data_IF_254887404505
#
_entry.id   IF_254887404505
#
_cell.length_a   1.000
_cell.length_b   1.000
_cell.length_c   1.000
_cell.angle_alpha   90.00
_cell.angle_beta   90.00
_cell.angle_gamma   90.00
#
_symmetry.space_group_name_H-M   'P 1'
#
loop_
_entity.id
_entity.type
_entity.pdbx_description
1 polymer ?
#
# COMPACT_ATOMS: atom_id res chain seq x y z
N UNK A 1 -7.74 14.64 -0.54
CA UNK A 1 -8.82 13.53 -0.03
C UNK A 1 -9.68 13.16 -1.43
N UNK A 2 -10.07 12.54 -1.68
CA UNK A 2 -11.05 12.27 -2.79
C UNK A 2 -12.27 10.83 -2.30
N UNK A 3 -13.22 11.34 -2.26
CA UNK A 3 -14.40 10.72 -1.30
C UNK A 3 -15.43 10.04 -2.71
N UNK A 4 -15.73 8.91 -2.65
CA UNK A 4 -16.65 7.99 -3.37
C UNK A 4 -17.89 7.92 -2.87
N UNK A 5 -18.42 6.44 -3.59
CA UNK A 5 -19.88 6.27 -3.27
C UNK A 5 -19.45 4.16 -3.00
N UNK A 6 -18.33 4.03 -2.65
CA UNK A 6 -18.17 2.73 -2.70
C UNK A 6 -18.75 1.57 -1.04
N UNK A 7 -18.47 0.50 -1.42
CA UNK A 7 -18.76 0.24 0.09
C UNK A 7 -17.52 0.35 0.88
N UNK A 8 -17.87 0.32 1.97
CA UNK A 8 -17.20 0.47 3.29
C UNK A 8 -17.50 -0.67 4.29
N UNK A 9 -16.36 -1.00 5.22
CA UNK A 9 -16.69 -1.80 6.46
C UNK A 9 -17.26 -1.29 7.47
N UNK A 10 -16.61 -0.25 7.80
CA UNK A 10 -16.66 0.36 9.18
C UNK A 10 -17.99 1.61 8.83
N UNK A 11 -18.89 2.02 9.64
CA UNK A 11 -19.42 2.63 9.88
C UNK A 11 -20.05 3.60 10.91
N UNK A 12 -20.17 4.80 10.72
CA UNK A 12 -20.09 6.08 11.92
C UNK A 12 -21.67 5.82 12.65
N UNK A 13 -22.66 5.09 11.75
CA UNK A 13 -23.62 5.36 12.56
C UNK A 13 -24.16 3.82 13.11
N UNK A 14 -24.32 4.03 14.39
CA UNK A 14 -24.95 2.64 15.17
C UNK A 14 -25.70 1.68 14.50
N UNK A 15 -25.40 0.44 14.30
CA UNK A 15 -26.36 -0.74 13.60
C UNK A 15 -26.25 -0.30 12.15
N UNK A 16 -25.79 0.42 11.52
CA UNK A 16 -25.73 0.58 9.69
C UNK A 16 -25.02 -1.18 9.37
N UNK A 17 -25.67 -1.69 8.38
CA UNK A 17 -25.02 -2.74 8.19
C UNK A 17 -24.21 -2.32 6.87
N UNK A 18 -22.42 -2.90 7.46
CA UNK A 18 -21.36 -2.79 6.57
C UNK A 18 -22.01 -3.04 4.87
N UNK A 19 -21.02 -2.35 4.14
CA UNK A 19 -21.56 -2.50 2.63
C UNK A 19 -23.25 -2.06 2.05
N UNK A 20 -23.65 -1.10 3.28
CA UNK A 20 -25.02 -0.52 2.65
C UNK A 20 -25.03 0.81 2.22
N UNK A 21 -25.44 1.31 2.08
CA UNK A 21 -25.81 2.80 1.62
C UNK A 21 -26.48 3.61 3.22
N UNK A 22 -26.42 3.03 4.18
CA UNK A 22 -26.40 3.74 5.59
C UNK A 22 -25.43 3.50 6.38
N UNK A 23 -24.06 3.03 5.41
CA UNK A 23 -22.55 3.03 6.41
C UNK A 23 -21.95 3.61 5.16
N UNK A 24 -21.96 4.72 6.11
CA UNK A 24 -20.74 6.09 5.64
C UNK A 24 -20.01 6.52 6.89
N UNK A 25 -19.06 6.98 6.48
CA UNK A 25 -18.12 7.51 7.59
C UNK A 25 -17.81 8.75 6.96
N UNK A 26 -17.54 10.01 8.36
CA UNK A 26 -16.89 11.47 7.90
C UNK A 26 -15.21 11.20 7.76
N UNK A 27 -15.35 11.92 6.36
CA UNK A 27 -13.70 12.11 5.89
C UNK A 27 -13.17 12.57 7.12
N UNK A 28 -11.99 12.10 7.81
CA UNK A 28 -10.97 12.37 8.50
C UNK A 28 -10.21 13.85 8.64
N UNK A 29 -10.69 14.63 9.76
CA UNK A 29 -10.34 16.50 9.49
C UNK A 29 -11.04 17.32 8.92
N UNK A 30 -12.24 17.09 8.09
CA UNK A 30 -12.89 17.81 7.80
C UNK A 30 -14.03 18.52 8.84
N UNK A 31 -14.15 19.39 8.91
CA UNK A 31 -14.70 21.15 9.75
C UNK A 31 -16.54 20.47 9.28
N UNK A 32 -16.73 20.44 8.20
CA UNK A 32 -17.78 20.54 7.62
C UNK A 32 -18.20 18.75 7.29
N UNK A 33 -19.83 18.21 7.42
CA UNK A 33 -20.03 16.88 6.80
C UNK A 33 -19.63 16.62 5.76
N UNK A 34 -18.64 15.95 5.36
CA UNK A 34 -18.10 15.39 4.52
C UNK A 34 -18.14 13.67 4.13
N UNK A 35 -19.54 13.38 4.24
CA UNK A 35 -19.53 11.47 4.36
C UNK A 35 -18.98 10.66 2.69
N UNK A 36 -18.77 10.04 2.87
CA UNK A 36 -18.05 8.63 1.54
C UNK A 36 -18.57 7.89 2.43
N UNK A 37 -19.07 6.67 1.43
CA UNK A 37 -19.47 5.17 2.01
C UNK A 37 -20.62 5.15 0.67
N UNK A 38 -21.22 4.04 0.84
CA UNK A 38 -22.42 3.58 0.12
C UNK A 38 -22.13 2.17 -0.52
N UNK A 39 -22.74 1.84 -1.72
CA UNK A 39 -22.89 0.51 -2.46
C UNK A 39 -22.93 0.76 -4.25
N UNK A 40 -21.83 1.81 -4.34
CA UNK A 40 -21.72 1.70 -5.52
C UNK A 40 -19.97 1.59 -6.25
N UNK A 41 -19.76 0.21 -5.87
CA UNK A 41 -18.14 -0.05 -6.57
C UNK A 41 -17.59 0.24 -7.45
N UNK A 42 -18.65 0.64 -8.32
CA UNK A 42 -18.23 1.16 -9.70
C UNK A 42 -18.22 2.80 -9.60
N UNK A 43 -18.68 3.41 -8.87
CA UNK A 43 -18.45 5.17 -8.69
C UNK A 43 -17.15 5.25 -9.46
N UNK A 44 -17.39 6.29 -9.96
CA UNK A 44 -16.49 7.25 -10.92
C UNK A 44 -16.00 8.49 -10.08
N UNK A 45 -15.08 8.62 -9.08
CA UNK A 45 -14.65 10.20 -8.05
C UNK A 45 -13.76 10.84 -9.14
N UNK A 46 -13.38 10.60 -10.38
CA UNK A 46 -12.65 11.52 -10.92
C UNK A 46 -11.44 10.73 -11.76
N UNK A 47 -10.65 11.85 -12.15
CA UNK A 47 -9.33 11.04 -12.78
C UNK A 47 -8.46 12.22 -11.92
N UNK A 48 -6.97 11.51 -11.36
CA UNK A 48 -5.75 12.29 -10.72
C UNK A 48 -4.68 11.95 -12.13
N UNK A 49 -3.77 12.48 -12.47
CA UNK A 49 -2.29 11.91 -13.55
C UNK A 49 -1.65 13.12 -13.14
N UNK A 50 0.02 12.97 -13.11
CA UNK A 50 0.86 13.60 -12.96
C UNK A 50 0.63 15.07 -12.26
N UNK A 51 0.18 14.37 -10.44
CA UNK A 51 0.15 15.17 -9.26
C UNK A 51 1.51 14.83 -8.59
N UNK A 52 1.48 16.39 -8.32
CA UNK A 52 2.41 16.14 -6.87
C UNK A 52 1.78 16.88 -5.64
N UNK A 53 1.55 16.25 -4.36
CA UNK A 53 1.05 16.06 -3.41
C UNK A 53 2.55 16.58 -2.18
N UNK A 54 2.59 17.82 -2.00
CA UNK A 54 3.86 18.30 -1.11
C UNK A 54 3.63 19.21 0.42
N UNK A 55 4.27 18.09 1.29
CA UNK A 55 4.13 18.75 2.65
C UNK A 55 2.43 19.45 2.84
N UNK A 56 2.01 17.93 2.93
CA UNK A 56 0.54 17.81 3.42
C UNK A 56 1.10 17.35 5.07
N UNK A 57 -0.19 17.21 5.27
CA UNK A 57 -0.58 16.60 6.71
C UNK A 57 -0.29 17.14 7.61
N UNK A 58 -1.25 17.40 8.85
CA UNK A 58 -1.15 18.15 10.57
C UNK A 58 -2.13 17.18 11.13
N UNK A 59 -1.71 17.16 12.49
CA UNK A 59 -1.78 16.41 13.29
C UNK A 59 -3.49 17.16 13.85
N UNK A 60 -4.19 16.91 13.98
CA UNK A 60 -5.78 18.08 14.16
C UNK A 60 -5.67 17.09 15.95
N UNK A 61 -6.18 16.24 15.95
CA UNK A 61 -6.25 15.48 17.37
C UNK A 61 -5.76 14.53 17.28
N UNK A 62 -5.46 13.42 18.67
CA UNK A 62 -5.01 12.03 18.60
C UNK A 62 -6.30 11.16 17.93
N UNK A 63 -5.55 10.35 16.91
CA UNK A 63 -5.63 9.60 15.88
C UNK A 63 -6.91 10.41 14.95
N UNK A 64 -6.95 11.56 14.39
CA UNK A 64 -7.47 12.67 13.83
C UNK A 64 -6.16 13.10 12.89
N UNK A 65 -5.48 12.82 11.96
CA UNK A 65 -4.49 13.42 11.22
C UNK A 65 -4.95 13.60 9.69
N UNK A 66 -4.29 14.44 9.50
CA UNK A 66 -4.40 14.47 7.59
C UNK A 66 -3.17 14.02 6.56
N UNK A 67 -3.79 12.97 5.58
CA UNK A 67 -3.18 12.31 4.90
C UNK A 67 -2.22 13.02 3.59
N UNK A 68 -1.51 12.64 2.62
CA UNK A 68 -1.38 13.24 1.54
C UNK A 68 -2.42 13.10 0.38
N UNK A 69 -2.15 11.58 0.27
CA UNK A 69 -3.48 10.96 -1.03
C UNK A 69 -4.07 10.69 -0.09
N UNK A 70 -5.08 11.10 0.14
CA UNK A 70 -6.33 10.04 0.94
C UNK A 70 -7.61 9.54 -0.06
N UNK A 71 -7.68 8.55 -0.04
CA UNK A 71 -8.60 7.76 -1.36
C UNK A 71 -9.63 7.12 -0.07
N UNK A 72 -11.18 7.40 -0.32
CA UNK A 72 -12.33 7.34 0.89
C UNK A 72 -13.34 7.02 -0.14
N UNK A 73 -13.91 5.55 -0.16
CA UNK A 73 -14.70 5.00 -0.52
C UNK A 73 -14.92 5.01 -2.34
N UNK A 74 -13.58 5.40 -3.09
CA UNK A 74 -13.37 5.61 -4.06
C UNK A 74 -13.80 4.23 -5.32
N UNK A 75 -15.06 4.64 -6.25
CA UNK A 75 -15.08 3.31 -7.20
C UNK A 75 -14.03 2.92 -7.92
N UNK A 76 -14.43 1.69 -8.49
CA UNK A 76 -13.26 1.05 -9.86
C UNK A 76 -13.74 1.69 -10.98
N UNK A 77 -14.05 2.59 -11.33
CA UNK A 77 -14.08 3.29 -12.16
C UNK A 77 -13.35 4.98 -12.38
N UNK A 78 -12.86 4.88 -11.27
CA UNK A 78 -12.00 6.32 -10.93
C UNK A 78 -10.34 5.90 -11.40
N UNK A 79 -9.67 6.60 -11.70
CA UNK A 79 -8.33 6.58 -12.25
C UNK A 79 -7.43 7.65 -11.77
N UNK A 80 -6.43 6.89 -11.48
CA UNK A 80 -5.36 7.34 -10.18
C UNK A 80 -4.19 6.92 -10.72
N UNK A 81 -3.14 7.72 -11.73
CA UNK A 81 -1.97 7.67 -12.35
C UNK A 81 -1.02 8.64 -12.20
N UNK A 82 0.24 8.15 -11.86
CA UNK A 82 1.89 9.12 -11.64
C UNK A 82 1.15 9.99 -10.48
N UNK A 83 0.84 9.23 -8.97
CA UNK A 83 0.83 10.50 -8.24
C UNK A 83 2.27 9.84 -7.26
N UNK A 84 2.98 11.72 -6.66
CA UNK A 84 3.60 11.68 -5.93
C UNK A 84 3.50 12.41 -4.75
N UNK A 85 3.53 11.72 -3.59
CA UNK A 85 3.43 12.17 -1.93
C UNK A 85 4.99 12.66 -1.52
N UNK A 86 4.90 13.70 -1.06
CA UNK A 86 6.33 14.46 -0.90
C UNK A 86 6.05 14.84 0.76
N UNK A 87 6.54 14.50 1.38
CA UNK A 87 6.62 14.81 3.22
C UNK A 87 5.88 15.02 3.95
N UNK A 88 4.59 13.82 3.77
CA UNK A 88 3.63 14.02 4.56
C UNK A 88 3.78 14.07 5.79
N UNK A 89 3.68 14.97 6.74
CA UNK A 89 2.92 14.89 8.39
C UNK A 89 2.12 13.62 9.01
N UNK A 90 2.12 12.78 8.24
CA UNK A 90 1.37 11.59 8.47
C UNK A 90 1.38 10.70 7.14
N UNK A 91 0.10 9.79 6.65
CA UNK A 91 0.72 8.94 5.86
C UNK A 91 1.14 9.28 4.33
N UNK A 92 1.46 8.49 3.46
CA UNK A 92 1.86 8.68 2.13
C UNK A 92 0.72 8.75 1.30
N UNK A 93 0.21 7.63 1.47
CA UNK A 93 -1.01 7.66 0.95
C UNK A 93 -1.91 6.58 2.03
N UNK A 94 -3.47 6.51 2.30
CA UNK A 94 -4.26 6.19 2.87
C UNK A 94 -5.52 5.78 2.06
N UNK A 95 -6.06 4.55 1.71
CA UNK A 95 -7.18 4.02 1.39
C UNK A 95 -8.21 3.68 2.42
N UNK A 96 -8.84 3.76 2.72
CA UNK A 96 -10.75 4.16 3.61
C UNK A 96 -11.42 3.32 2.58
N UNK A 97 -11.65 1.94 2.65
CA UNK A 97 -12.59 1.17 1.66
C UNK A 97 -12.48 1.49 0.23
N UNK A 98 -13.68 1.14 -0.28
CA UNK A 98 -13.82 0.81 -1.99
C UNK A 98 -12.91 0.78 -2.66
N UNK A 99 -12.78 0.77 -3.92
CA UNK A 99 -12.44 -0.33 -5.18
C UNK A 99 -11.19 0.94 -5.58
N UNK A 100 -9.83 1.52 -4.59
CA UNK A 100 -8.95 2.08 -5.46
C UNK A 100 -8.02 1.37 -6.61
N UNK A 101 -7.70 1.98 -7.39
CA UNK A 101 -7.00 1.03 -8.89
C UNK A 101 -5.51 2.92 -8.78
N UNK A 102 -4.02 2.33 -8.11
CA UNK A 102 -3.31 3.63 -8.41
C UNK A 102 -2.20 2.96 -9.02
N UNK A 103 -1.96 3.46 -10.31
CA UNK A 103 -0.47 3.40 -11.35
C UNK A 103 0.36 4.15 -10.89
N UNK A 104 1.93 3.72 -10.99
CA UNK A 104 2.78 4.56 -10.54
C UNK A 104 2.60 5.54 -9.57
N UNK A 105 3.15 4.68 -8.51
CA UNK A 105 3.08 5.63 -7.28
C UNK A 105 4.43 5.78 -6.61
N UNK A 106 4.82 7.29 -6.10
CA UNK A 106 5.47 7.71 -5.53
C UNK A 106 5.76 8.40 -4.10
N UNK A 107 6.39 7.79 -3.06
CA UNK A 107 6.13 8.54 -1.84
C UNK A 107 7.86 8.57 -1.42
N UNK A 108 7.63 9.68 -0.98
CA UNK A 108 8.92 10.27 -0.17
C UNK A 108 8.32 10.83 0.79
N UNK A 109 9.27 10.43 2.40
CA UNK A 109 9.37 11.01 3.44
C UNK A 109 8.15 11.20 4.25
N UNK A 110 7.42 10.34 4.11
CA UNK A 110 6.32 10.27 4.87
C UNK A 110 6.55 10.19 6.58
N UNK A 111 5.89 10.93 7.19
CA UNK A 111 6.22 11.24 8.96
C UNK A 111 5.42 9.74 9.47
N UNK A 112 4.55 8.70 9.30
CA UNK A 112 4.21 7.86 9.98
C UNK A 112 4.60 6.33 8.44
N UNK A 113 3.06 6.05 8.02
CA UNK A 113 3.10 4.81 6.80
C UNK A 113 2.73 5.20 5.86
N UNK A 114 3.87 4.73 4.88
CA UNK A 114 3.70 4.70 3.11
C UNK A 114 2.58 4.57 2.50
N UNK A 115 2.03 3.09 2.63
CA UNK A 115 0.46 2.60 2.13
C UNK A 115 -0.23 2.34 3.54
N UNK A 116 -0.69 2.61 3.96
CA UNK A 116 -1.64 2.17 4.80
C UNK A 116 -3.43 1.93 3.89
N UNK A 117 -3.81 0.66 4.04
CA UNK A 117 -5.19 0.54 3.79
C UNK A 117 -6.19 -0.30 5.20
N UNK A 118 -6.94 0.68 5.00
CA UNK A 118 -8.51 0.32 5.73
C UNK A 118 -9.94 0.09 5.53
N UNK A 119 -10.62 -0.40 6.46
CA UNK A 119 -12.36 0.12 5.99
C UNK A 119 -12.77 -0.92 4.77
N UNK A 120 -11.89 -2.11 5.26
CA UNK A 120 -13.12 -3.22 3.72
C UNK A 120 -11.91 -2.93 2.24
N UNK A 121 -11.11 -1.89 2.32
CA UNK A 121 -10.55 -1.36 0.78
C UNK A 121 -10.15 -2.65 0.40
N UNK A 122 -10.49 -2.57 -1.46
CA UNK A 122 -10.04 -3.45 -2.02
C UNK A 122 -8.87 -3.12 -3.06
N UNK A 123 -8.07 -2.84 -2.84
CA UNK A 123 -7.10 -2.25 -3.92
C UNK A 123 -6.11 -2.03 -4.52
N UNK A 124 -5.51 -1.72 -5.72
CA UNK A 124 -4.23 -2.61 -6.53
C UNK A 124 -3.57 -1.21 -6.68
N UNK A 125 -2.38 -1.68 -6.49
CA UNK A 125 -1.24 -1.06 -6.79
C UNK A 125 -0.14 -1.43 -7.43
N UNK A 126 0.22 -0.55 -8.58
CA UNK A 126 1.28 -1.26 -9.68
C UNK A 126 2.63 -0.16 -10.33
N UNK A 127 3.94 -0.74 -10.04
CA UNK A 127 5.06 0.64 -10.02
C UNK A 127 5.13 1.40 -9.00
N UNK A 128 5.60 1.12 -7.89
CA UNK A 128 6.08 2.00 -6.47
C UNK A 128 7.14 2.18 -6.44
N UNK A 129 7.53 3.64 -6.03
CA UNK A 129 8.42 3.97 -5.47
C UNK A 129 8.86 4.95 -3.73
N UNK A 130 8.77 4.29 -3.11
CA UNK A 130 8.36 4.94 -1.71
C UNK A 130 9.88 4.56 -0.81
N UNK A 131 10.09 5.63 -0.28
CA UNK A 131 11.26 6.27 0.38
C UNK A 131 11.20 6.92 1.53
N UNK A 132 11.83 6.51 2.98
CA UNK A 132 11.58 7.24 3.84
C UNK A 132 12.60 7.80 4.10
N UNK A 133 12.27 9.18 5.03
CA UNK A 133 13.67 10.13 5.19
C UNK A 133 14.22 8.76 6.20
N UNK A 134 15.76 9.60 6.72
CA UNK A 134 16.42 9.36 7.88
C UNK A 134 15.78 9.63 9.22
N UNK A 135 15.75 8.41 9.92
CA UNK A 135 15.06 8.55 11.03
C UNK A 135 13.69 9.08 11.29
N UNK A 136 12.81 9.31 10.55
CA UNK A 136 11.40 9.33 10.28
C UNK A 136 10.59 8.56 9.66
N UNK A 137 9.50 8.00 10.22
CA UNK A 137 8.47 7.26 9.36
C UNK A 137 7.84 6.19 10.40
N UNK A 138 6.96 5.42 9.83
CA UNK A 138 6.79 4.31 10.90
C UNK A 138 6.88 3.19 9.97
N UNK A 139 5.88 2.15 9.60
CA UNK A 139 5.78 1.26 8.52
C UNK A 139 6.05 1.65 7.03
N UNK A 140 6.25 0.76 6.14
CA UNK A 140 6.04 0.94 4.22
C UNK A 140 4.79 0.47 3.96
N UNK A 141 4.36 -0.53 5.13
CA UNK A 141 2.64 -1.08 4.52
C UNK A 141 2.37 -1.29 6.18
N UNK A 142 1.18 -0.58 6.19
CA UNK A 142 0.01 -0.54 6.97
C UNK A 142 -1.26 -1.31 6.68
N UNK A 143 -1.74 -2.70 6.99
CA UNK A 143 -3.23 -2.86 6.50
C UNK A 143 -3.80 -3.34 7.43
N UNK A 144 -5.14 -2.70 8.05
CA UNK A 144 -5.98 -3.00 9.00
C UNK A 144 -7.21 -3.02 8.41
N UNK A 145 -8.43 -3.58 8.87
CA UNK A 145 -9.54 -3.44 8.20
C UNK A 145 -10.98 -3.72 9.68
N UNK A 146 -10.15 -3.71 10.80
CA UNK A 146 -11.22 -4.01 11.95
C UNK A 146 -10.55 -3.57 13.37
N UNK A 147 -11.19 -2.42 13.27
CA UNK A 147 -11.45 -2.17 15.09
C UNK A 147 -12.19 -2.81 16.09
N UNK A 148 -12.88 -3.57 15.96
CA UNK A 148 -13.99 -4.10 16.82
C UNK A 148 -14.34 -5.47 16.65
N UNK A 149 -14.22 -6.24 15.34
CA UNK A 149 -15.41 -7.20 15.14
C UNK A 149 -14.23 -7.97 13.60
N UNK A 150 -13.43 -9.32 14.23
CA UNK A 150 -13.05 -10.15 12.93
C UNK A 150 -14.60 -10.81 12.31
N UNK A 151 -14.47 -10.38 10.62
CA UNK A 151 -15.70 -10.67 9.65
C UNK A 151 -16.74 -10.15 9.55
N UNK A 152 -16.32 -8.71 9.39
CA UNK A 152 -17.08 -7.66 8.74
C UNK A 152 -16.60 -7.66 7.33
N UNK A 153 -17.91 -7.48 6.86
CA UNK A 153 -17.69 -7.56 4.87
C UNK A 153 -18.04 -6.08 4.56
N UNK A 154 -17.54 -5.21 3.57
CA UNK A 154 -16.64 -6.01 3.14
C UNK A 154 -14.88 -6.62 3.77
N UNK A 155 -14.21 -7.73 3.30
CA UNK A 155 -12.88 -7.87 4.17
C UNK A 155 -12.04 -6.79 3.27
N UNK A 156 -10.81 -6.30 3.58
CA UNK A 156 -9.84 -6.11 2.84
C UNK A 156 -9.02 -7.09 2.28
N UNK A 157 -8.76 -6.65 0.63
CA UNK A 157 -8.22 -7.07 -0.31
C UNK A 157 -7.61 -5.91 -0.49
N UNK A 158 -5.92 -6.16 -0.74
CA UNK A 158 -4.94 -5.00 -1.13
C UNK A 158 -3.94 -5.99 -1.83
N UNK A 159 -3.44 -5.71 -3.28
CA UNK A 159 -2.65 -6.17 -4.27
C UNK A 159 -1.34 -4.98 -4.67
N UNK A 160 0.13 -5.33 -4.32
CA UNK A 160 0.74 -3.84 -4.39
C UNK A 160 1.84 -4.94 -5.27
N UNK A 161 2.22 -4.32 -6.61
CA UNK A 161 3.05 -5.20 -7.06
C UNK A 161 4.43 -4.15 -7.75
N UNK A 162 5.45 -4.24 -7.99
CA UNK A 162 6.70 -3.74 -8.94
C UNK A 162 6.80 -2.82 -8.01
N UNK A 163 7.04 -2.81 -6.82
CA UNK A 163 7.30 -1.81 -5.75
C UNK A 163 8.77 -1.97 -5.23
N UNK A 164 9.61 -0.77 -5.05
CA UNK A 164 10.87 -0.55 -4.00
C UNK A 164 10.82 -0.03 -2.71
N UNK A 165 10.71 -0.08 -1.84
CA UNK A 165 10.37 0.47 -0.24
C UNK A 165 12.36 0.16 0.21
N UNK A 166 12.25 1.59 0.38
CA UNK A 166 13.28 1.77 0.90
C UNK A 166 13.39 2.48 2.31
N UNK A 167 13.47 1.64 3.51
CA UNK A 167 13.17 2.19 5.35
C UNK A 167 14.24 2.53 5.44
N UNK A 168 14.44 3.69 5.98
CA UNK A 168 15.76 4.49 6.86
C UNK A 168 15.22 5.04 8.10
N UNK A 169 13.85 4.98 8.67
CA UNK A 169 13.40 5.08 10.11
C UNK A 169 13.83 3.71 10.93
N UNK A 170 13.84 3.78 12.19
CA UNK A 170 13.13 2.84 13.40
C UNK A 170 12.09 2.71 13.22
N UNK A 171 11.52 1.50 13.01
CA UNK A 171 10.22 1.19 13.26
C UNK A 171 10.34 0.43 14.48
N UNK A 172 10.15 1.39 15.67
CA UNK A 172 10.42 0.32 17.22
C UNK A 172 9.10 0.95 17.73
N UNK A 173 8.04 1.42 17.47
CA UNK A 173 6.14 1.37 17.60
C UNK A 173 5.85 1.08 17.70
N UNK A 174 4.64 1.38 17.22
CA UNK A 174 3.56 0.78 16.99
C UNK A 174 3.18 -0.58 16.51
N UNK A 175 4.09 -0.67 15.16
CA UNK A 175 3.95 -1.52 14.02
C UNK A 175 4.61 -3.13 13.95
N UNK A 176 5.98 -2.38 14.26
CA UNK A 176 7.04 -3.62 14.77
C UNK A 176 8.12 -4.21 14.00
N UNK A 177 7.17 -3.66 12.64
CA UNK A 177 7.78 -4.24 11.45
C UNK A 177 7.99 -3.07 10.06
N UNK A 178 8.52 -3.70 9.12
CA UNK A 178 8.26 -3.10 7.86
C UNK A 178 6.86 -2.82 7.02
N UNK A 179 6.35 -3.93 7.35
CA UNK A 179 5.14 -4.33 6.96
C UNK A 179 3.96 -5.22 8.24
N UNK A 180 3.36 -4.56 8.49
CA UNK A 180 2.15 -4.91 9.29
C UNK A 180 1.05 -5.40 8.35
N UNK A 181 0.48 -6.37 8.82
CA UNK A 181 -0.49 -6.72 7.95
C UNK A 181 -1.61 -7.27 9.64
N UNK A 182 -2.80 -7.21 9.91
CA UNK A 182 -3.64 -7.22 10.95
C UNK A 182 -4.83 -7.02 9.84
N UNK A 183 -5.95 -6.76 11.42
CA UNK A 183 -7.28 -6.94 11.45
C UNK A 183 -8.43 -7.97 10.56
N UNK A 184 -6.81 -8.95 9.99
CA UNK A 184 -7.54 -10.08 8.82
C UNK A 184 -7.60 -9.36 7.60
N UNK A 185 -6.28 -9.02 6.98
CA UNK A 185 -6.47 -8.45 5.65
C UNK A 185 -6.25 -8.90 4.59
N UNK A 186 -7.05 -9.57 3.62
CA UNK A 186 -6.10 -10.43 2.45
C UNK A 186 -5.13 -9.49 1.62
N UNK A 187 -4.13 -9.49 1.53
CA UNK A 187 -3.02 -8.97 1.38
C UNK A 187 -2.08 -9.62 0.05
N UNK A 188 -1.77 -8.78 -0.86
CA UNK A 188 -0.92 -9.89 -2.01
C UNK A 188 0.63 -8.99 -2.25
N UNK A 189 1.52 -8.88 -1.87
CA UNK A 189 2.83 -8.23 -2.42
C UNK A 189 3.61 -9.24 -3.73
N UNK A 190 3.92 -8.76 -4.81
CA UNK A 190 4.39 -9.46 -5.76
C UNK A 190 5.47 -8.67 -6.71
N UNK A 191 6.90 -9.06 -7.00
CA UNK A 191 7.65 -8.54 -7.98
C UNK A 191 7.92 -7.36 -7.06
N UNK A 192 8.60 -7.30 -5.77
CA UNK A 192 8.62 -6.37 -5.03
C UNK A 192 9.63 -6.61 -4.12
N UNK A 193 10.42 -5.15 -4.03
CA UNK A 193 11.62 -5.20 -3.04
C UNK A 193 11.45 -4.36 -1.88
N UNK A 194 11.49 -4.86 -0.25
CA UNK A 194 12.02 -3.74 0.44
C UNK A 194 13.72 -4.09 1.19
N UNK A 195 13.70 -2.84 1.29
CA UNK A 195 14.94 -2.51 1.99
C UNK A 195 15.15 -1.88 3.44
N UNK A 196 15.28 -2.72 4.62
CA UNK A 196 14.97 -2.37 5.77
C UNK A 196 16.00 -3.30 6.51
N UNK A 197 17.25 -2.46 6.27
CA UNK A 197 18.35 -3.37 7.34
C UNK A 197 18.06 -3.23 8.90
N UNK A 198 17.48 -2.04 9.25
CA UNK A 198 17.30 -2.24 10.72
C UNK A 198 16.08 -2.32 11.32
N UNK A 199 14.82 -2.94 10.65
CA UNK A 199 14.16 -3.41 11.14
C UNK A 199 13.79 -4.84 11.06
N UNK A 200 12.41 -5.48 11.60
CA UNK A 200 11.74 -6.71 11.19
C UNK A 200 10.70 -6.19 10.00
N UNK A 201 10.68 -6.96 9.05
CA UNK A 201 10.39 -7.15 7.58
C UNK A 201 8.29 -6.74 7.93
N UNK A 202 8.20 -8.48 8.57
CA UNK A 202 6.75 -8.56 8.45
C UNK A 202 6.59 -9.10 9.92
N UNK A 203 5.49 -8.35 10.26
CA UNK A 203 4.15 -8.63 11.33
C UNK A 203 3.08 -8.86 10.86
N UNK A 204 2.61 -10.26 10.66
CA UNK A 204 1.16 -10.37 10.62
C UNK A 204 0.50 -10.78 11.79
N UNK A 205 -0.34 -10.33 12.39
CA UNK A 205 -0.86 -10.02 13.73
C UNK A 205 -2.40 -10.86 13.35
N UNK A 206 -2.51 -11.88 14.54
CA UNK A 206 -3.45 -12.76 14.51
C UNK A 206 -3.87 -13.59 13.58
N UNK A 207 -4.73 -14.68 14.56
CA UNK A 207 -4.76 -16.14 13.21
C UNK A 207 -5.31 -15.88 12.16
N UNK A 208 -6.36 -14.70 11.76
CA UNK A 208 -7.18 -14.45 10.88
C UNK A 208 -6.99 -14.14 9.96
N UNK A 209 -5.78 -13.49 10.14
CA UNK A 209 -4.82 -12.64 9.14
C UNK A 209 -3.90 -13.67 8.09
N UNK A 210 -3.60 -14.04 9.51
CA UNK A 210 -3.10 -15.80 8.44
C UNK A 210 -3.70 -16.82 8.37
N UNK A 211 -5.01 -16.49 8.02
CA UNK A 211 -5.88 -17.81 7.99
C UNK A 211 -5.69 -18.11 6.29
N UNK A 212 -5.06 -19.81 6.27
CA UNK A 212 -5.42 -20.03 4.65
C UNK A 212 -6.99 -20.60 3.99
N UNK A 213 -7.80 -20.38 5.14
CA UNK A 213 -9.12 -20.90 4.66
C UNK A 213 -10.34 -19.82 3.80
N UNK A 214 -10.23 -20.13 2.63
CA UNK A 214 -11.48 -19.26 1.77
C UNK A 214 -12.64 -19.18 2.70
N UNK A 215 -13.48 -18.50 2.90
CA UNK A 215 -14.98 -17.82 3.05
C UNK A 215 -15.44 -17.10 2.66
N UNK A 216 -16.29 -17.41 1.69
CA UNK A 216 -17.02 -16.58 0.96
C UNK A 216 -17.95 -15.61 1.70
N UNK A 217 -18.37 -16.59 2.95
CA UNK A 217 -19.30 -15.87 3.77
C UNK A 217 -18.58 -14.74 4.67
N UNK A 218 -17.31 -14.93 4.57
CA UNK A 218 -16.55 -13.62 5.54
C UNK A 218 -15.86 -12.68 4.64
N UNK A 219 -16.10 -12.62 3.41
CA UNK A 219 -15.46 -12.21 2.13
C UNK A 219 -13.62 -12.79 2.38
N UNK A 220 -13.67 -13.97 2.30
CA UNK A 220 -12.02 -14.07 3.35
C UNK A 220 -11.31 -15.02 1.94
N UNK A 221 -10.42 -14.16 1.30
CA UNK A 221 -9.25 -14.96 0.07
C UNK A 221 -8.39 -15.70 0.54
N UNK A 222 -8.32 -15.97 1.69
CA UNK A 222 -7.15 -16.38 2.90
C UNK A 222 -5.94 -15.60 3.17
N UNK A 223 -4.82 -16.05 3.14
CA UNK A 223 -3.71 -15.70 3.98
C UNK A 223 -2.70 -14.76 2.91
N UNK A 224 -1.86 -13.64 3.69
CA UNK A 224 -1.30 -12.63 2.78
C UNK A 224 -0.15 -14.29 1.55
N UNK A 225 -0.19 -13.10 0.39
CA UNK A 225 0.45 -13.84 -0.49
C UNK A 225 1.96 -13.46 -0.99
N UNK A 226 2.93 -13.64 -1.03
CA UNK A 226 3.82 -13.29 -1.37
C UNK A 226 4.70 -13.90 -2.86
N UNK A 227 4.94 -13.07 -3.96
CA UNK A 227 5.61 -13.95 -4.80
C UNK A 227 6.93 -12.97 -5.81
N UNK A 228 7.86 -13.70 -5.83
CA UNK A 228 9.05 -12.48 -6.63
C UNK A 228 9.41 -11.67 -5.35
N UNK A 229 9.51 -11.44 -3.96
CA UNK A 229 9.37 -10.65 -3.27
C UNK A 229 10.80 -10.70 -2.34
N UNK A 230 12.00 -10.01 -2.52
CA UNK A 230 12.80 -9.41 -1.69
C UNK A 230 12.97 -8.72 -0.63
N UNK A 231 13.44 -9.48 0.41
CA UNK A 231 13.71 -8.51 1.66
C UNK A 231 15.37 -8.30 2.15
N UNK A 232 15.78 -7.28 2.25
CA UNK A 232 16.84 -7.52 3.60
C UNK A 232 15.93 -6.22 5.17
N UNK A 233 16.36 -7.43 5.53
CA UNK A 233 15.33 -7.10 6.81
C UNK A 233 16.53 -6.99 8.26
N UNK A 234 16.30 -6.42 8.99
CA UNK A 234 17.44 -6.61 10.67
C UNK A 234 17.35 -8.64 10.82
N UNK A 235 18.40 -8.59 11.86
CA UNK A 235 18.26 -9.97 12.21
C UNK A 235 17.27 -10.54 12.79
N UNK A 236 15.95 -10.11 13.16
CA UNK A 236 14.70 -10.13 13.99
C UNK A 236 14.31 -10.34 12.31
N UNK A 237 13.86 -10.93 11.34
CA UNK A 237 12.75 -10.54 10.26
C UNK A 237 11.28 -10.67 10.44
N UNK A 238 10.65 -11.51 11.38
CA UNK A 238 9.33 -11.85 11.90
C UNK A 238 9.26 -11.69 13.04
N UNK A 239 7.99 -10.56 13.27
CA UNK A 239 7.22 -10.87 14.50
C UNK A 239 6.31 -11.91 14.91
N UNK A 240 6.50 -11.83 16.14
CA UNK A 240 5.37 -13.14 17.04
C UNK A 240 4.12 -12.30 17.32
N UNK A 241 2.98 -11.84 16.58
CA UNK A 241 1.99 -11.06 17.36
C UNK A 241 0.67 -11.68 17.18
N UNK A 242 0.23 -13.12 17.93
CA UNK A 242 -0.94 -13.91 17.95
C UNK A 242 -0.76 -14.52 16.71
N UNK A 243 0.30 -14.81 16.33
CA UNK A 243 0.80 -16.28 15.44
C UNK A 243 2.24 -15.94 15.68
N UNK A 244 3.05 -17.65 15.49
CA UNK A 244 4.40 -17.79 15.82
C UNK A 244 4.98 -17.17 14.57
N UNK A 245 6.59 -16.47 14.43
CA UNK A 245 7.54 -16.36 13.71
C UNK A 245 7.80 -17.46 12.86
N UNK A 246 7.31 -18.64 12.96
CA UNK A 246 7.08 -19.75 11.79
C UNK A 246 6.26 -20.05 11.04
N UNK A 247 5.34 -19.73 11.33
CA UNK A 247 3.86 -18.99 10.54
C UNK A 247 4.01 -18.03 9.22
N UNK A 248 5.11 -16.96 9.87
CA UNK A 248 4.69 -15.40 9.53
C UNK A 248 6.09 -15.65 7.95
N UNK A 249 6.79 -16.85 8.39
CA UNK A 249 7.81 -17.39 8.03
C UNK A 249 7.53 -18.24 6.50
N UNK A 250 6.73 -18.92 7.21
CA UNK A 250 5.97 -20.25 6.08
C UNK A 250 4.66 -19.37 5.22
N UNK A 251 3.96 -18.25 5.59
CA UNK A 251 3.50 -16.94 4.60
C UNK A 251 4.46 -16.55 4.10
N UNK A 252 5.28 -16.07 4.16
CA UNK A 252 6.41 -15.33 3.30
C UNK A 252 6.47 -16.28 2.14
N UNK A 253 7.24 -17.79 2.97
CA UNK A 253 7.84 -18.54 2.00
C UNK A 253 9.41 -18.44 1.52
N UNK A 254 10.43 -17.99 2.28
CA UNK A 254 11.52 -18.08 1.44
C UNK A 254 11.80 -18.80 1.29
N UNK A 255 13.27 -18.90 -0.32
CA UNK A 255 13.41 -19.51 -1.25
C UNK A 255 12.36 -20.49 -2.11
N UNK A 256 11.03 -20.24 -2.04
CA UNK A 256 10.25 -20.44 -3.06
C UNK A 256 9.80 -19.55 -3.55
N UNK A 257 9.03 -19.74 -4.56
CA UNK A 257 7.98 -18.53 -5.31
C UNK A 257 8.90 -17.63 -6.01
N UNK A 258 9.96 -17.48 -5.83
CA UNK A 258 10.87 -16.33 -5.91
C UNK A 258 11.42 -15.38 -4.71
N UNK A 259 10.87 -15.83 -3.54
CA UNK A 259 11.09 -15.03 -2.25
C UNK A 259 12.62 -15.31 -1.67
N UNK A 260 12.89 -13.95 -1.14
CA UNK A 260 14.10 -14.24 -0.13
C UNK A 260 14.03 -13.28 1.00
N UNK A 261 14.31 -13.45 2.08
CA UNK A 261 14.55 -13.14 2.94
C UNK A 261 15.95 -12.80 3.57
N UNK A 262 16.93 -13.15 2.94
CA UNK A 262 18.36 -12.84 2.96
C UNK A 262 19.08 -12.09 2.16
N UNK A 263 17.96 -11.40 1.15
CA UNK A 263 18.98 -10.41 0.38
C UNK A 263 19.75 -9.36 0.62
N UNK A 264 20.93 -9.55 -0.55
CA UNK A 264 21.29 -8.09 -0.10
C UNK A 264 21.37 -6.94 -1.41
N UNK A 265 20.49 -5.80 -1.67
CA UNK A 265 20.14 -5.18 -2.36
C UNK A 265 21.47 -4.80 -3.65
N UNK A 266 21.63 -4.47 -4.78
CA UNK A 266 22.87 -4.28 -5.67
C UNK A 266 22.07 -3.27 -6.09
N UNK A 267 20.92 -2.69 -6.37
CA UNK A 267 20.30 -1.14 -7.12
C UNK A 267 21.50 -0.09 -7.20
N UNK A 268 21.82 0.25 -8.80
CA UNK A 268 22.62 1.01 -9.64
C UNK A 268 21.97 2.35 -8.85
N UNK A 269 21.11 2.70 -8.76
CA UNK A 269 20.67 3.77 -8.26
C UNK A 269 19.65 3.54 -6.29
N UNK A 270 18.83 4.28 -5.92
CA UNK A 270 18.48 3.78 -5.01
C UNK A 270 16.65 2.79 -5.52
N UNK A 271 16.51 3.24 -6.71
CA UNK A 271 15.47 2.01 -6.75
C UNK A 271 15.57 1.03 -8.03
N UNK A 272 16.47 1.40 -9.11
CA UNK A 272 17.07 1.02 -10.23
C UNK A 272 17.94 -0.31 -10.23
N UNK A 273 17.02 -1.58 -10.28
CA UNK A 273 17.83 -2.70 -10.33
C UNK A 273 19.16 -3.03 -10.27
N UNK A 274 19.61 -3.54 -9.56
CA UNK A 274 21.25 -4.12 -10.34
C UNK A 274 21.13 -5.65 -10.41
N UNK A 275 22.56 -6.69 -10.16
CA UNK A 275 22.64 -7.35 -10.61
C UNK A 275 21.44 -8.37 -9.86
N UNK A 276 21.14 -8.62 -8.65
CA UNK A 276 20.84 -9.22 -7.38
C UNK A 276 19.67 -9.58 -8.59
N UNK A 277 18.30 -8.02 -7.84
CA UNK A 277 17.26 -7.67 -8.70
C UNK A 277 17.02 -8.45 -10.02
N UNK A 278 17.83 -7.99 -11.21
CA UNK A 278 17.66 -8.60 -12.49
C UNK A 278 17.81 -10.12 -12.53
N UNK A 279 18.45 -10.96 -11.38
CA UNK A 279 18.32 -12.53 -11.68
C UNK A 279 17.14 -12.91 -11.37
N UNK A 280 16.24 -12.32 -10.50
CA UNK A 280 15.01 -12.66 -9.99
C UNK A 280 13.84 -12.93 -11.24
N UNK A 281 13.08 -14.09 -11.50
CA UNK A 281 12.12 -14.03 -12.29
C UNK A 281 10.94 -13.65 -11.47
N UNK A 282 10.34 -12.89 -12.75
CA UNK A 282 9.17 -11.89 -11.89
C UNK A 282 7.20 -12.85 -12.40
N UNK A 283 6.59 -12.65 -11.33
CA UNK A 283 5.61 -13.25 -11.29
C UNK A 283 5.13 -12.73 -12.47
N UNK A 284 3.92 -13.37 -12.74
CA UNK A 284 3.02 -12.61 -14.03
C UNK A 284 1.93 -12.58 -13.05
N UNK A 285 1.90 -10.79 -13.15
CA UNK A 285 0.93 -10.36 -12.26
C UNK A 285 -0.27 -9.94 -12.99
N UNK A 286 -0.14 -10.37 -14.44
CA UNK A 286 -1.59 -9.83 -15.24
C UNK A 286 -2.26 -10.86 -14.97
N UNK A 287 -1.68 -12.03 -14.55
CA UNK A 287 -2.41 -13.35 -14.26
C UNK A 287 -3.68 -13.30 -13.13
N UNK A 288 -3.55 -11.80 -12.50
CA UNK A 288 -4.32 -11.33 -11.25
C UNK A 288 -5.11 -10.65 -11.80
N UNK A 289 -5.39 -10.05 -13.23
CA UNK A 289 -6.47 -9.02 -13.56
C UNK A 289 -8.02 -9.97 -13.38
N UNK A 290 -9.03 -9.14 -13.40
CA UNK A 290 -10.22 -9.54 -13.54
C UNK A 290 -10.59 -10.58 -12.60
N UNK A 291 -10.04 -10.79 -11.09
CA UNK A 291 -10.25 -11.42 -10.36
C UNK A 291 -11.63 -10.81 -9.48
N UNK A 292 -12.61 -12.34 -9.53
CA UNK A 292 -13.91 -11.91 -8.48
C UNK A 292 -13.84 -12.86 -7.36
N UNK A 293 -14.14 -12.27 -5.93
CA UNK A 293 -14.51 -13.31 -5.38
C UNK A 293 -15.47 -12.90 -4.22
N UNK A 294 -16.73 -13.89 -4.56
CA UNK A 294 -17.98 -13.42 -3.38
C UNK A 294 -19.03 -12.43 -4.54
N UNK A 295 -18.50 -12.36 -6.00
CA UNK A 295 -18.67 -10.88 -7.03
C UNK A 295 -18.52 -10.05 -6.94
N UNK A 296 -17.87 -9.62 -5.82
CA UNK A 296 -17.19 -8.56 -5.75
C UNK A 296 -15.47 -8.40 -6.33
N UNK A 297 -15.07 -7.57 -6.80
CA UNK A 297 -14.32 -7.63 -7.96
C UNK A 297 -12.64 -7.22 -6.72
N UNK A 298 -11.70 -7.60 -7.00
CA UNK A 298 -10.72 -7.78 -6.17
C UNK A 298 -9.53 -7.39 -7.03
N UNK A 299 -9.81 -7.13 -8.59
CA UNK A 299 -8.67 -6.63 -9.26
C UNK A 299 -9.36 -6.43 -10.66
N UNK A 300 -9.34 -4.87 -11.09
CA UNK A 300 -9.74 -4.49 -12.13
C UNK A 300 -9.06 -5.14 -13.51
N UNK A 301 -10.17 -5.61 -14.68
CA UNK A 301 -9.54 -6.01 -15.70
C UNK A 301 -8.64 -5.01 -16.60
N UNK A 302 -7.33 -5.82 -16.80
CA UNK A 302 -6.43 -5.12 -17.42
C UNK A 302 -5.64 -3.87 -16.57
N UNK A 303 -5.68 -4.19 -15.44
CA UNK A 303 -5.09 -3.02 -14.07
C UNK A 303 -3.57 -3.76 -14.40
N UNK A 304 -3.15 -4.63 -14.05
CA UNK A 304 -1.60 -5.22 -13.93
C UNK A 304 -1.09 -5.65 -15.21
N UNK A 305 -0.11 -4.93 -15.38
CA UNK A 305 0.87 -5.35 -16.43
C UNK A 305 2.14 -6.67 -16.31
N UNK A 306 1.71 -7.12 -17.70
CA UNK A 306 3.36 -7.69 -17.28
C UNK A 306 4.42 -7.66 -17.32
N UNK A 307 4.94 -7.36 -16.32
CA UNK A 307 6.33 -7.38 -16.03
C UNK A 307 7.45 -8.28 -16.43
N UNK A 308 8.75 -8.12 -16.76
CA UNK A 308 9.49 -9.09 -16.68
C UNK A 308 10.69 -9.21 -15.82
N UNK A 309 10.39 -8.21 -14.90
CA UNK A 309 11.47 -7.67 -13.98
C UNK A 309 10.69 -7.86 -12.31
N UNK A 310 11.41 -7.69 -11.46
CA UNK A 310 10.79 -6.97 -10.09
C UNK A 310 11.24 -5.74 -9.59
N UNK A 311 10.89 -5.28 -8.86
CA UNK A 311 11.32 -3.79 -8.11
C UNK A 311 10.79 -2.64 -9.31
N UNK A 312 10.82 -1.38 -8.96
CA UNK A 312 10.00 -0.31 -9.52
C UNK A 312 10.03 -0.18 -10.79
N UNK A 313 11.65 0.01 -11.16
CA UNK A 313 12.47 0.17 -12.30
C UNK A 313 13.63 -0.49 -12.69
N UNK A 314 13.14 -1.32 -13.75
CA UNK A 314 14.09 -2.71 -14.83
C UNK A 314 15.22 -1.71 -14.95
N UNK A 315 16.01 -1.21 -15.25
CA UNK A 315 16.87 -0.43 -15.64
C UNK A 315 17.40 1.04 -15.91
N UNK A 316 18.42 1.61 -16.02
CA UNK A 316 18.26 3.08 -16.58
C UNK A 316 17.94 3.33 -17.44
N UNK A 317 16.83 2.68 -18.83
CA UNK A 317 16.14 3.05 -19.63
C UNK A 317 14.71 3.08 -19.36
N UNK A 318 14.60 2.69 -18.38
CA UNK A 318 12.89 2.65 -17.88
C UNK A 318 12.80 3.92 -16.64
N UNK A 319 12.27 5.08 -17.79
CA UNK A 319 11.99 6.32 -17.01
C UNK A 319 10.88 6.95 -16.66
N UNK A 320 9.55 5.88 -16.46
CA UNK A 320 8.22 6.21 -15.91
C UNK A 320 8.26 7.37 -14.74
N UNK A 321 9.34 7.15 -14.22
CA UNK A 321 9.04 8.60 -12.80
C UNK A 321 9.65 9.52 -13.37
N UNK A 322 10.33 10.02 -14.91
CA UNK A 322 11.07 11.19 -15.02
C UNK A 322 9.92 12.22 -15.76
N UNK A 323 10.44 13.35 -15.71
CA UNK A 323 9.36 14.77 -16.32
C UNK A 323 8.43 15.02 -15.58
N UNK A 324 7.71 14.14 -14.55
CA UNK A 324 6.79 15.02 -13.30
C UNK A 324 7.03 14.44 -11.95
N UNK A 325 8.37 14.39 -11.32
CA UNK A 325 8.23 14.59 -10.10
C UNK A 325 9.38 15.71 -9.71
N UNK A 326 9.66 15.58 -8.73
CA UNK A 326 10.61 16.47 -7.87
C UNK A 326 12.09 15.87 -7.71
N UNK A 327 13.02 15.97 -7.35
CA UNK A 327 14.22 15.78 -6.56
C UNK A 327 14.37 16.22 -5.10
N UNK A 328 14.80 15.55 -4.05
CA UNK A 328 15.51 16.04 -2.60
C UNK A 328 16.52 14.77 -2.29
N UNK A 329 16.66 15.55 -1.42
CA UNK A 329 17.77 15.12 -0.80
C UNK A 329 17.40 12.84 0.32
N UNK A 330 16.25 12.79 0.07
CA UNK A 330 16.00 11.61 0.15
C UNK A 330 16.36 10.47 -1.03
N UNK A 331 15.37 11.33 -2.34
CA UNK A 331 15.30 10.53 -3.22
C UNK A 331 15.68 11.72 -4.63
N UNK A 332 16.45 10.88 -5.29
CA UNK A 332 16.88 11.54 -6.68
C UNK A 332 16.50 10.62 -8.01
N UNK A 333 15.46 11.90 -8.58
CA UNK A 333 14.88 11.20 -9.91
C UNK A 333 15.99 11.48 -10.93
N UNK A 334 16.61 12.28 -11.16
CA UNK A 334 17.76 13.22 -12.17
C UNK A 334 17.06 14.27 -12.86
N UNK A 335 17.77 14.19 -13.71
CA UNK A 335 17.58 15.95 -14.27
C UNK A 335 16.84 16.53 -14.93
N UNK A 336 15.62 15.49 -15.76
CA UNK A 336 14.44 15.77 -16.39
C UNK A 336 13.03 15.80 -15.48
N UNK A 337 13.26 16.16 -14.38
CA UNK A 337 12.59 16.32 -13.57
C UNK A 337 11.99 18.06 -13.34
N UNK A 338 10.66 17.93 -12.57
CA UNK A 338 10.30 19.61 -12.20
C UNK A 338 11.22 20.57 -11.17
N UNK A 339 12.63 19.84 -11.24
CA UNK A 339 13.29 20.89 -10.35
C UNK A 339 13.56 19.88 -8.71
N UNK A 340 13.87 20.83 -7.68
CA UNK A 340 13.53 20.23 -6.71
C UNK A 340 12.73 20.33 -5.52
N UNK A 341 12.37 19.40 -4.55
CA UNK A 341 11.14 19.57 -3.75
C UNK A 341 11.84 20.69 -2.62
N UNK A 342 11.59 21.84 -2.89
CA UNK A 342 12.24 23.00 -1.66
C UNK A 342 11.16 23.80 -1.18
N UNK A 343 10.13 23.92 -2.43
CA UNK A 343 8.98 24.62 -1.95
C UNK A 343 7.92 23.78 -2.70
N UNK A 344 6.55 24.87 -2.19
CA UNK A 344 5.18 24.40 -2.73
C UNK A 344 5.23 24.40 -4.19
N UNK A 345 4.66 23.48 -5.29
CA UNK A 345 4.59 23.75 -6.90
C UNK A 345 3.67 24.95 -6.69
N UNK A 346 4.44 26.24 -7.15
CA UNK A 346 3.59 27.47 -7.68
C UNK A 346 3.38 27.24 -9.17
N UNK A 347 1.69 27.39 -9.67
CA UNK A 347 1.76 27.25 -11.18
C UNK A 347 2.53 28.88 -11.79
#
# INVERSE_FOLDING_TARGET
>A
MLSGRAQITDCAATGAAPGSNACERQTEGAVDDALYGGVLNNDNSGRMSYVQIRYSGYVLSSNSELQSLTLQAVGSATQIDHIMSYNSSDDAVEVFGGHAHVKHFIAVGAEDDNLDTDVGTKANFQYGIVVQRPNIGDAMIEADTDNALDGNNPRQNTRVANFVFFQNSQNSSSDKASILLRGGTDYGLYNSVLVSPTNPCINISRTQTASGTQSVAADEFGAPIFRSVLMQCASTKYIDSGITVGAVASIFGTGSNGNDDAYTPTFTSLFINGANETKVAAFDVSTLNAQLFNGIELTRAGFFDKTSYIGAVKDASDTWYQGWTCNSTAADFGTGNTGLCTSLPTA
#
